data_IF_206229846519
#
_entry.id   IF_206229846519
#
_cell.length_a   1.000
_cell.length_b   1.000
_cell.length_c   1.000
_cell.angle_alpha   90.00
_cell.angle_beta   90.00
_cell.angle_gamma   90.00
#
_symmetry.space_group_name_H-M   'P 1'
#
loop_
_entity.id
_entity.type
_entity.pdbx_description
1 polymer ?
#
# COMPACT_ATOMS: atom_id res chain seq x y z
N UNK A 1 25.07 -18.36 -4.27
CA UNK A 1 25.39 -16.93 -3.08
C UNK A 1 24.16 -16.18 -3.51
N UNK A 2 24.63 -15.05 -4.52
CA UNK A 2 23.15 -14.27 -4.79
C UNK A 2 22.05 -14.31 -4.52
N UNK A 3 21.58 -16.03 -5.07
CA UNK A 3 20.17 -16.42 -5.11
C UNK A 3 19.65 -16.65 -3.46
N UNK A 4 20.21 -16.96 -2.64
CA UNK A 4 20.59 -17.12 -1.13
C UNK A 4 20.11 -15.65 -0.75
N UNK A 5 20.97 -14.54 -0.84
CA UNK A 5 20.90 -13.20 -0.49
C UNK A 5 19.67 -12.85 -1.30
N UNK A 6 18.80 -12.72 -2.27
CA UNK A 6 17.61 -12.30 -3.45
C UNK A 6 16.64 -13.30 -1.97
N UNK A 7 16.70 -14.28 -1.81
CA UNK A 7 15.60 -15.31 -0.71
C UNK A 7 15.58 -14.49 0.59
N UNK A 8 16.50 -13.80 1.28
CA UNK A 8 17.03 -13.43 2.41
C UNK A 8 16.36 -12.44 2.15
N UNK A 9 16.43 -11.54 1.78
CA UNK A 9 16.01 -9.89 1.38
C UNK A 9 14.67 -9.96 0.84
N UNK A 10 14.00 -10.83 0.36
CA UNK A 10 12.48 -10.82 0.51
C UNK A 10 12.27 -11.06 1.43
N UNK A 11 12.64 -12.34 2.33
CA UNK A 11 12.30 -12.41 3.48
C UNK A 11 12.30 -11.93 4.80
N UNK A 12 13.06 -10.89 4.84
CA UNK A 12 13.11 -10.01 5.24
C UNK A 12 12.10 -8.67 5.61
N UNK A 13 11.81 -8.38 4.39
CA UNK A 13 11.06 -7.41 4.12
C UNK A 13 9.52 -7.55 4.19
N UNK A 14 9.43 -9.20 3.83
CA UNK A 14 8.03 -9.59 4.49
C UNK A 14 7.95 -9.70 6.03
N UNK A 15 8.74 -9.38 6.39
CA UNK A 15 8.63 -9.60 8.43
C UNK A 15 9.12 -8.10 8.88
N UNK A 16 9.03 -7.50 7.99
CA UNK A 16 8.97 -6.33 8.50
C UNK A 16 10.57 -5.56 8.60
N UNK A 17 11.79 -6.35 8.73
CA UNK A 17 13.10 -6.16 8.89
C UNK A 17 13.51 -5.69 7.80
N UNK A 18 12.90 -4.06 7.80
CA UNK A 18 13.94 -3.59 6.31
C UNK A 18 15.23 -3.43 6.26
N UNK A 19 16.43 -3.19 7.54
CA UNK A 19 17.50 -2.88 7.46
C UNK A 19 18.18 -4.12 7.26
N UNK A 20 17.93 -5.15 7.45
CA UNK A 20 18.36 -6.77 6.90
C UNK A 20 17.92 -6.78 6.06
N UNK A 21 17.07 -6.65 5.06
CA UNK A 21 16.78 -6.47 3.50
C UNK A 21 17.44 -5.85 2.47
N UNK A 22 17.80 -4.66 3.31
CA UNK A 22 18.77 -3.56 2.78
C UNK A 22 20.14 -3.99 2.32
N UNK A 23 19.92 -4.50 3.33
CA UNK A 23 21.75 -5.02 4.02
C UNK A 23 22.28 -6.40 2.83
N UNK A 24 21.01 -6.91 2.85
CA UNK A 24 21.10 -8.15 1.61
C UNK A 24 20.75 -7.24 -0.01
N UNK A 25 20.10 -6.64 0.08
CA UNK A 25 20.21 -6.09 -1.27
C UNK A 25 21.75 -5.04 -1.63
N UNK A 26 22.13 -4.38 -0.52
CA UNK A 26 23.46 -4.01 -1.02
C UNK A 26 24.42 -4.64 -1.17
N UNK A 27 24.87 -6.13 -0.53
CA UNK A 27 25.65 -6.83 -0.69
C UNK A 27 25.34 -7.94 -2.30
N UNK A 28 23.98 -7.59 -2.56
CA UNK A 28 23.99 -7.95 -3.59
C UNK A 28 24.63 -6.99 -5.04
N UNK A 29 24.00 -5.32 -4.73
CA UNK A 29 24.58 -4.85 -5.71
C UNK A 29 26.31 -4.62 -5.70
N UNK A 30 26.94 -5.32 -4.50
CA UNK A 30 28.25 -5.09 -4.66
C UNK A 30 29.06 -5.99 -5.21
N UNK A 31 28.27 -7.32 -5.67
CA UNK A 31 28.42 -8.45 -6.32
C UNK A 31 27.96 -7.75 -7.69
N UNK A 32 27.15 -7.17 -8.09
CA UNK A 32 26.43 -7.10 -9.66
C UNK A 32 25.69 -5.50 -9.53
N UNK A 33 26.19 -4.46 -9.30
CA UNK A 33 25.47 -3.38 -9.65
C UNK A 33 24.57 -2.90 -10.77
N UNK A 34 24.61 -3.99 -11.98
CA UNK A 34 23.63 -3.87 -13.15
C UNK A 34 22.29 -4.30 -12.57
N UNK A 35 22.18 -4.50 -11.31
CA UNK A 35 20.96 -5.19 -10.93
C UNK A 35 19.42 -4.45 -10.56
N UNK A 36 19.12 -3.96 -11.78
CA UNK A 36 18.00 -2.73 -11.21
C UNK A 36 17.07 -3.54 -10.53
N UNK A 37 16.63 -4.44 -10.36
CA UNK A 37 15.38 -5.03 -9.57
C UNK A 37 16.02 -5.06 -8.57
N UNK A 38 16.98 -5.34 -7.90
CA UNK A 38 17.66 -5.04 -6.80
C UNK A 38 17.84 -3.63 -6.00
N UNK A 39 17.88 -2.70 -7.05
CA UNK A 39 17.51 -0.84 -7.03
C UNK A 39 16.54 -0.84 -7.05
N UNK A 40 15.77 -1.37 -7.53
CA UNK A 40 14.03 -1.14 -7.23
C UNK A 40 13.41 -1.84 -5.74
N UNK A 41 14.07 -2.75 -5.60
CA UNK A 41 13.42 -3.29 -4.63
C UNK A 41 14.03 -2.71 -2.93
N UNK A 42 15.19 -2.37 -2.97
CA UNK A 42 16.14 -1.00 -1.96
C UNK A 42 15.12 -0.14 -1.82
N UNK A 43 14.14 0.62 -3.14
CA UNK A 43 14.36 1.91 -3.17
C UNK A 43 12.91 1.68 -2.46
N UNK A 44 12.19 0.26 -2.89
CA UNK A 44 10.66 0.46 -1.87
C UNK A 44 10.56 -0.29 -0.65
N UNK A 45 11.57 -0.51 -0.13
CA UNK A 45 12.32 -1.03 0.94
C UNK A 45 12.25 0.47 2.47
N UNK A 46 13.35 1.40 1.46
CA UNK A 46 13.12 2.13 1.96
C UNK A 46 12.55 3.18 2.13
N UNK A 47 11.37 3.55 0.95
CA UNK A 47 9.97 3.96 1.21
C UNK A 47 9.48 3.13 2.54
N UNK A 48 9.05 1.76 2.24
CA UNK A 48 8.45 0.82 3.80
C UNK A 48 8.77 2.02 5.04
N UNK A 49 9.92 1.94 5.10
CA UNK A 49 11.53 2.36 6.66
C UNK A 49 11.05 3.78 6.64
N UNK A 50 10.27 4.59 5.80
CA UNK A 50 10.23 6.06 6.05
C UNK A 50 11.62 6.75 5.47
N UNK A 51 12.79 6.31 5.03
CA UNK A 51 13.87 6.36 4.42
C UNK A 51 13.80 7.12 2.82
N UNK A 52 12.54 7.65 3.14
CA UNK A 52 12.37 8.56 1.10
C UNK A 52 13.51 9.33 0.57
N UNK A 53 14.44 9.98 1.31
CA UNK A 53 15.78 10.51 1.06
C UNK A 53 16.40 9.10 0.37
N UNK A 54 16.80 8.50 1.05
CA UNK A 54 17.68 7.07 0.77
C UNK A 54 17.01 6.31 -0.38
N UNK A 55 15.63 6.36 -1.18
CA UNK A 55 14.73 6.01 -1.77
C UNK A 55 15.08 6.97 -2.89
N UNK A 56 15.46 8.16 -2.86
CA UNK A 56 15.21 9.28 -4.27
C UNK A 56 16.97 8.72 -4.39
N UNK A 57 17.75 8.69 -3.52
CA UNK A 57 19.18 8.66 -4.19
C UNK A 57 19.88 7.38 -4.80
N UNK A 58 18.94 6.34 -4.33
CA UNK A 58 19.33 4.48 -4.60
C UNK A 58 19.04 4.87 -6.42
N UNK A 59 17.84 5.65 -6.31
CA UNK A 59 17.67 5.93 -7.71
C UNK A 59 18.36 6.11 -9.05
N UNK A 60 18.90 7.30 -7.91
CA UNK A 60 20.15 8.09 -8.69
C UNK A 60 21.40 7.26 -8.70
N UNK A 61 21.93 6.24 -7.97
CA UNK A 61 22.42 5.41 -8.30
C UNK A 61 22.64 4.22 -9.48
N UNK A 62 21.08 3.93 -9.28
CA UNK A 62 20.74 3.37 -10.39
C UNK A 62 21.03 3.88 -12.20
N UNK A 63 20.83 4.75 -12.26
CA UNK A 63 20.64 6.04 -12.99
C UNK A 63 22.18 5.95 -14.10
N UNK A 64 22.89 6.22 -12.43
CA UNK A 64 24.02 6.80 -12.93
C UNK A 64 25.30 5.34 -13.79
N UNK A 65 24.86 4.23 -12.66
CA UNK A 65 25.69 3.12 -13.32
C UNK A 65 24.92 2.46 -14.27
N UNK A 66 23.67 2.24 -14.66
CA UNK A 66 23.21 2.01 -16.46
C UNK A 66 23.40 3.01 -17.14
N UNK A 67 23.97 4.44 -16.93
CA UNK A 67 24.30 5.23 -17.84
C UNK A 67 25.45 5.09 -18.18
N UNK A 68 26.80 5.14 -17.18
CA UNK A 68 28.10 4.70 -16.91
C UNK A 68 28.52 3.11 -17.76
N UNK A 69 27.86 2.57 -17.57
CA UNK A 69 28.25 1.19 -17.41
C UNK A 69 27.65 0.51 -19.06
N UNK A 70 26.29 1.05 -19.37
CA UNK A 70 25.54 0.32 -20.35
C UNK A 70 25.02 1.79 -21.29
N UNK A 71 25.32 2.71 -20.92
CA UNK A 71 24.61 3.95 -21.80
C UNK A 71 23.48 3.84 -21.96
N UNK A 72 22.41 3.25 -20.84
CA UNK A 72 20.65 3.02 -21.43
C UNK A 72 20.39 3.67 -19.99
N UNK A 73 19.22 4.42 -19.76
CA UNK A 73 18.34 5.23 -18.83
C UNK A 73 17.92 3.83 -17.88
N UNK A 74 17.48 3.95 -16.93
CA UNK A 74 16.38 2.74 -15.75
C UNK A 74 15.32 2.75 -16.99
N UNK A 75 14.97 1.18 -16.71
CA UNK A 75 13.51 0.93 -17.03
C UNK A 75 12.57 1.64 -16.90
N UNK A 76 10.94 1.65 -17.02
CA UNK A 76 10.16 2.17 -17.50
C UNK A 76 9.30 2.10 -16.10
N UNK A 77 10.07 0.94 -15.37
CA UNK A 77 9.26 0.62 -14.15
C UNK A 77 9.62 1.61 -12.87
N UNK A 78 10.94 1.56 -13.08
CA UNK A 78 11.80 2.38 -12.14
C UNK A 78 11.88 3.71 -11.56
N UNK A 79 11.81 4.56 -13.47
CA UNK A 79 11.01 5.64 -13.73
C UNK A 79 10.01 5.79 -13.05
N UNK A 80 8.87 4.76 -13.37
CA UNK A 80 7.59 5.52 -12.33
C UNK A 80 7.31 5.13 -10.95
N UNK A 81 8.44 4.23 -10.04
CA UNK A 81 8.83 4.42 -8.78
C UNK A 81 9.46 5.38 -8.28
N UNK A 82 10.60 6.40 -9.00
CA UNK A 82 11.07 7.30 -8.82
C UNK A 82 10.12 8.53 -8.85
N UNK A 83 9.12 8.55 -9.73
CA UNK A 83 8.02 9.55 -9.94
C UNK A 83 7.06 9.23 -8.88
N UNK A 84 7.10 7.87 -7.85
CA UNK A 84 5.92 7.56 -6.60
C UNK A 84 6.60 8.84 -5.68
N UNK A 85 8.38 7.82 -5.64
CA UNK A 85 9.07 8.87 -4.55
C UNK A 85 8.80 10.33 -4.70
N UNK A 86 9.22 10.63 -5.45
CA UNK A 86 9.13 12.21 -6.07
C UNK A 86 8.12 12.96 -5.38
N UNK A 87 6.45 12.59 -6.53
CA UNK A 87 5.03 12.64 -6.28
C UNK A 87 4.71 13.17 -4.41
N UNK A 88 5.13 11.86 -3.95
CA UNK A 88 4.85 12.05 -1.66
C UNK A 88 5.80 13.58 -1.04
N UNK A 89 6.42 14.22 -1.76
CA UNK A 89 7.27 15.53 -1.17
C UNK A 89 6.73 16.89 -1.75
N UNK A 90 4.97 16.64 -2.54
CA UNK A 90 4.82 17.97 -2.18
C UNK A 90 3.62 18.01 -1.07
N UNK A 91 3.92 19.23 0.19
CA UNK A 91 2.92 19.95 0.13
C UNK A 91 2.06 20.52 -1.32
N UNK A 92 1.08 19.73 -1.37
CA UNK A 92 0.30 20.24 -2.85
C UNK A 92 -0.63 21.83 -2.30
N UNK A 93 -0.14 22.49 -1.98
CA UNK A 93 -0.82 24.18 -2.58
C UNK A 93 -1.54 22.99 -3.85
N UNK A 94 -3.01 22.77 -4.05
CA UNK A 94 -3.44 22.00 -5.04
C UNK A 94 -4.21 21.19 -4.26
N UNK A 95 -5.84 21.57 -4.13
CA UNK A 95 -6.56 20.08 -4.04
C UNK A 95 -7.17 19.58 -4.42
N UNK A 96 -6.26 17.82 -4.46
CA UNK A 96 -6.88 16.45 -4.98
C UNK A 96 -6.80 15.72 -3.25
N UNK A 97 -7.42 16.10 -2.53
CA UNK A 97 -7.85 15.29 -1.26
C UNK A 97 -8.48 14.47 -2.36
N UNK A 98 -8.99 13.06 -2.09
CA UNK A 98 -10.24 12.07 -2.05
C UNK A 98 -10.67 13.54 -0.52
N UNK A 99 -12.14 13.21 -0.51
CA UNK A 99 -12.65 14.23 0.46
C UNK A 99 -12.39 13.60 1.55
N UNK A 100 -11.78 14.50 2.34
CA UNK A 100 -11.63 13.98 3.95
C UNK A 100 -13.15 13.90 4.07
N UNK A 101 -13.85 13.42 5.03
CA UNK A 101 -15.25 12.90 5.67
C UNK A 101 -15.34 14.48 6.22
N UNK A 102 -15.74 15.74 5.77
CA UNK A 102 -16.47 16.74 6.11
C UNK A 102 -16.61 16.77 7.90
N UNK A 103 -16.33 17.37 8.43
CA UNK A 103 -16.87 17.48 10.30
C UNK A 103 -18.29 16.85 10.42
N UNK A 104 -19.20 17.22 9.33
CA UNK A 104 -20.28 16.37 9.13
C UNK A 104 -20.93 14.94 8.80
N UNK A 105 -19.87 13.95 7.90
CA UNK A 105 -19.90 13.02 7.42
C UNK A 105 -19.62 11.69 8.38
N UNK A 106 -19.12 11.72 9.38
CA UNK A 106 -19.14 11.37 10.79
C UNK A 106 -20.35 10.88 11.44
N UNK A 107 -21.48 12.22 11.41
CA UNK A 107 -22.47 12.25 11.58
C UNK A 107 -23.30 11.76 10.67
N UNK A 108 -23.57 11.72 9.40
CA UNK A 108 -23.79 11.43 8.49
C UNK A 108 -23.88 9.79 8.47
N UNK A 109 -22.34 9.44 8.55
CA UNK A 109 -22.57 8.13 8.56
C UNK A 109 -23.23 7.33 9.72
N UNK A 110 -22.78 7.40 11.14
CA UNK A 110 -23.47 6.98 12.05
C UNK A 110 -25.36 7.57 12.20
N UNK A 111 -25.58 8.77 11.43
CA UNK A 111 -27.06 8.49 11.21
C UNK A 111 -27.63 7.27 10.48
N UNK A 112 -26.96 6.97 9.18
CA UNK A 112 -26.98 6.27 8.18
C UNK A 112 -27.05 5.01 9.12
N UNK A 113 -25.87 4.19 9.58
CA UNK A 113 -26.02 3.02 10.48
C UNK A 113 -27.30 2.84 11.64
N UNK A 114 -27.73 4.21 11.57
CA UNK A 114 -28.85 4.59 12.96
C UNK A 114 -30.05 3.73 12.32
N UNK A 115 -30.08 4.36 10.95
CA UNK A 115 -31.38 3.79 10.42
C UNK A 115 -31.38 3.00 9.77
N UNK A 116 -30.37 2.27 9.36
CA UNK A 116 -30.44 0.49 8.46
C UNK A 116 -30.69 -0.68 9.94
N UNK A 117 -30.01 -0.03 11.42
CA UNK A 117 -30.19 -0.90 12.40
C UNK A 117 -31.96 -1.04 12.40
N UNK A 118 -32.61 0.21 12.77
CA UNK A 118 -33.89 0.51 12.61
C UNK A 118 -34.61 -0.47 11.64
N UNK A 119 -34.55 -0.23 10.42
CA UNK A 119 -34.79 -1.30 9.17
C UNK A 119 -35.04 -2.58 9.40
N UNK A 120 -33.46 -3.31 10.02
CA UNK A 120 -33.52 -4.55 10.64
C UNK A 120 -34.48 -4.97 11.76
N UNK A 121 -34.35 -4.19 13.19
CA UNK A 121 -35.29 -4.39 13.65
C UNK A 121 -36.75 -4.52 12.64
N UNK A 122 -37.04 -3.52 12.49
CA UNK A 122 -38.62 -3.51 11.83
C UNK A 122 -38.82 -4.71 10.89
N UNK A 123 -37.98 -5.21 9.80
CA UNK A 123 -38.01 -6.66 9.34
C UNK A 123 -38.28 -8.04 10.28
N UNK A 124 -37.20 -7.61 11.33
CA UNK A 124 -37.75 -8.63 12.05
C UNK A 124 -39.13 -9.12 13.01
N UNK A 125 -39.58 -7.41 13.51
CA UNK A 125 -40.77 -7.58 13.95
C UNK A 125 -41.70 -8.06 12.82
N UNK A 126 -41.97 -7.63 11.46
CA UNK A 126 -42.72 -7.86 10.80
C UNK A 126 -42.99 -9.80 10.56
N UNK A 127 -41.49 -10.30 10.61
CA UNK A 127 -41.28 -11.44 10.34
C UNK A 127 -42.29 -12.17 11.38
N UNK A 128 -41.78 -11.65 12.65
CA UNK A 128 -42.68 -12.57 14.14
C UNK A 128 -43.84 -11.94 14.00
N UNK A 129 -44.63 -11.16 13.59
CA UNK A 129 -46.00 -11.21 13.71
C UNK A 129 -47.08 -11.85 12.13
N UNK A 130 -45.82 -11.96 11.24
CA UNK A 130 -46.29 -13.14 10.11
C UNK A 130 -46.26 -14.82 10.69
N UNK A 131 -46.03 -14.91 11.46
CA UNK A 131 -45.76 -16.07 12.17
C UNK A 131 -46.71 -16.37 13.12
N UNK A 132 -46.91 -15.12 13.81
CA UNK A 132 -47.44 -15.43 14.76
C UNK A 132 -49.21 -15.50 14.39
N UNK A 133 -49.33 -14.58 13.08
CA UNK A 133 -50.73 -14.75 12.26
C UNK A 133 -50.59 -16.04 11.17
N UNK A 134 -49.83 -16.94 11.21
CA UNK A 134 -49.75 -18.09 10.77
C UNK A 134 -50.02 -18.81 11.71
N UNK A 135 -49.77 -18.89 13.16
CA UNK A 135 -49.82 -19.55 14.35
C UNK A 135 -51.34 -19.63 14.66
N UNK A 136 -52.09 -18.40 14.21
CA UNK A 136 -53.13 -18.35 14.95
C UNK A 136 -54.41 -18.80 13.72
N UNK A 137 -53.90 -19.31 12.34
CA UNK A 137 -54.56 -19.45 11.36
C UNK A 137 -54.27 -20.92 11.53
N UNK A 138 -53.73 -21.68 12.19
CA UNK A 138 -53.43 -23.15 12.08
C UNK A 138 -53.62 -23.58 13.21
N UNK A 139 -54.25 -23.07 14.27
CA UNK A 139 -55.04 -23.54 15.52
C UNK A 139 -56.78 -23.10 15.56
N UNK A 140 -56.77 -22.64 14.37
CA UNK A 140 -58.59 -22.63 13.69
C UNK A 140 -59.22 -23.83 12.61
#
# INVERSE_FOLDING_TARGET
YLKCLTRLMHYYERVGRYEDSISCGQAILGVDPLREQVHRHLMRTYMKSGQRALAAQQYKVCEDVLAKELAILPMVETQMLCAQICATAVPADTPSTPPLPEPGTLQQALQQLKTAMQDLDRLQNQLQQVKQVLAELGAA
#
